data_IF_347266279453
#
_entry.id   IF_347266279453
#
_cell.length_a   1.000
_cell.length_b   1.000
_cell.length_c   1.000
_cell.angle_alpha   90.00
_cell.angle_beta   90.00
_cell.angle_gamma   90.00
#
_symmetry.space_group_name_H-M   'P 1'
#
loop_
_entity.id
_entity.type
_entity.pdbx_description
1 polymer ?
#
# COMPACT_ATOMS: atom_id res chain seq x y z
N UNK A 1 -14.68 32.50 6.53
CA UNK A 1 -15.25 31.26 7.63
C UNK A 1 -16.73 31.36 7.91
N UNK A 2 -18.16 30.73 7.38
CA UNK A 2 -19.01 30.81 8.12
C UNK A 2 -18.97 29.89 9.42
N UNK A 3 -19.84 30.11 10.74
CA UNK A 3 -19.97 29.34 11.52
C UNK A 3 -21.45 29.01 11.60
N UNK A 4 -22.28 27.65 11.11
CA UNK A 4 -23.34 27.86 11.48
C UNK A 4 -23.71 26.56 11.94
N UNK A 5 -25.20 26.76 13.47
CA UNK A 5 -25.29 25.76 13.89
C UNK A 5 -26.94 25.33 13.33
N UNK A 6 -26.79 24.15 13.29
CA UNK A 6 -27.83 23.45 12.77
C UNK A 6 -28.57 22.20 14.02
N UNK A 7 -29.77 21.88 13.94
CA UNK A 7 -30.59 21.20 15.06
C UNK A 7 -31.28 20.19 14.30
N UNK A 8 -31.53 19.66 12.90
CA UNK A 8 -32.25 19.03 12.27
C UNK A 8 -31.77 18.57 10.89
N UNK A 9 -31.92 16.87 10.09
CA UNK A 9 -31.55 16.80 9.22
C UNK A 9 -32.06 17.85 8.01
N UNK A 10 -33.50 18.58 8.24
CA UNK A 10 -33.81 19.06 7.24
C UNK A 10 -33.43 20.48 6.96
N UNK A 11 -32.84 21.23 8.01
CA UNK A 11 -31.97 21.99 8.10
C UNK A 11 -30.19 21.79 7.75
N UNK A 12 -29.81 20.71 7.92
CA UNK A 12 -28.80 20.31 6.72
C UNK A 12 -28.80 19.91 5.21
N UNK A 13 -29.66 19.27 5.03
CA UNK A 13 -30.17 19.17 3.69
C UNK A 13 -30.33 20.87 3.10
N UNK A 14 -30.74 21.73 3.93
CA UNK A 14 -30.99 23.16 3.26
C UNK A 14 -29.59 23.46 2.99
N UNK A 15 -28.85 23.81 4.07
CA UNK A 15 -27.43 23.87 4.26
C UNK A 15 -26.72 23.31 3.26
N UNK A 16 -26.84 22.06 2.84
CA UNK A 16 -26.14 21.84 1.72
C UNK A 16 -26.29 22.16 0.50
N UNK A 17 -27.66 22.50 0.01
CA UNK A 17 -27.91 23.26 -1.12
C UNK A 17 -27.54 24.60 -1.78
N UNK A 18 -26.61 25.13 -0.78
CA UNK A 18 -26.52 26.23 -0.74
C UNK A 18 -24.88 26.09 -1.19
N UNK A 19 -24.28 25.14 -1.25
CA UNK A 19 -22.57 24.76 -1.62
C UNK A 19 -22.97 23.83 -3.06
N UNK A 20 -21.99 24.54 -3.95
CA UNK A 20 -22.23 23.84 -4.91
C UNK A 20 -21.15 22.37 -5.18
N UNK A 21 -20.97 22.43 -6.89
CA UNK A 21 -20.51 20.68 -7.21
C UNK A 21 -18.86 21.19 -6.76
N UNK A 22 -18.38 22.28 -6.49
CA UNK A 22 -17.19 22.60 -6.39
C UNK A 22 -16.81 22.49 -4.95
N UNK A 23 -17.52 22.52 -4.00
CA UNK A 23 -17.67 22.27 -2.92
C UNK A 23 -16.74 20.57 -2.00
N UNK A 24 -15.64 20.56 -1.62
CA UNK A 24 -15.62 19.47 -0.59
C UNK A 24 -15.77 19.32 0.83
N UNK A 25 -15.87 18.18 1.15
CA UNK A 25 -16.84 18.51 2.16
C UNK A 25 -15.95 17.46 3.60
N UNK A 26 -15.87 17.50 4.67
CA UNK A 26 -15.00 16.71 5.97
C UNK A 26 -15.85 16.51 6.77
N UNK A 27 -16.18 15.35 7.71
CA UNK A 27 -16.94 15.52 8.68
C UNK A 27 -16.06 14.46 9.88
N UNK A 28 -16.25 14.88 11.35
CA UNK A 28 -15.90 14.17 11.94
C UNK A 28 -16.29 14.65 13.47
N UNK A 29 -16.46 13.36 14.67
CA UNK A 29 -17.03 13.35 15.51
C UNK A 29 -16.39 14.95 17.03
N UNK A 30 -15.21 14.92 16.63
CA UNK A 30 -14.41 16.10 17.23
C UNK A 30 -13.92 17.38 16.66
N UNK A 31 -13.93 18.64 17.44
CA UNK A 31 -13.04 19.98 16.67
C UNK A 31 -12.11 20.08 17.17
N UNK A 32 -10.96 19.97 16.90
CA UNK A 32 -9.60 20.00 16.70
C UNK A 32 -9.62 21.93 15.93
N UNK A 33 -8.67 22.78 17.31
CA UNK A 33 -8.18 23.92 17.09
C UNK A 33 -6.53 24.20 17.05
N UNK A 34 -6.10 24.82 16.60
CA UNK A 34 -4.73 25.96 16.89
C UNK A 34 -4.32 26.25 18.48
N UNK A 35 -3.47 26.20 18.49
CA UNK A 35 -3.11 27.26 19.50
C UNK A 35 -3.83 29.01 19.40
N UNK A 36 -3.99 28.86 18.44
CA UNK A 36 -4.75 30.37 18.13
C UNK A 36 -6.39 30.42 18.23
N UNK A 37 -6.56 28.86 18.74
CA UNK A 37 -8.69 29.55 18.70
C UNK A 37 -8.67 28.52 17.21
N UNK A 38 -8.17 29.20 15.85
CA UNK A 38 -8.32 28.52 14.91
C UNK A 38 -8.57 27.15 14.51
N UNK A 39 -9.40 26.37 13.60
CA UNK A 39 -9.76 25.29 12.74
C UNK A 39 -8.65 24.83 12.48
N UNK A 40 -8.20 23.61 13.09
CA UNK A 40 -6.74 22.14 12.62
C UNK A 40 -7.42 21.30 12.08
N UNK A 41 -7.33 21.26 10.88
CA UNK A 41 -7.31 20.25 9.97
C UNK A 41 -5.72 19.81 9.90
N UNK A 42 -5.22 18.64 10.40
CA UNK A 42 -3.89 18.24 9.83
C UNK A 42 -3.34 16.75 9.65
N UNK A 43 -2.61 16.49 8.90
CA UNK A 43 -2.36 15.25 8.12
C UNK A 43 -2.22 13.84 8.87
N UNK A 44 -2.52 12.75 8.88
CA UNK A 44 -2.38 11.31 9.58
C UNK A 44 -0.82 11.48 10.05
N UNK A 45 0.00 12.07 9.11
CA UNK A 45 1.36 11.92 9.62
C UNK A 45 2.27 12.83 11.05
N UNK A 46 1.34 14.02 11.09
CA UNK A 46 2.14 14.78 12.27
C UNK A 46 1.16 14.22 13.46
N UNK A 47 -0.28 13.40 13.45
CA UNK A 47 -0.56 13.19 14.56
C UNK A 47 0.08 11.83 14.66
N UNK A 48 0.56 10.82 13.99
CA UNK A 48 0.73 9.57 14.15
C UNK A 48 2.58 8.96 13.75
N UNK A 49 2.93 9.80 13.17
CA UNK A 49 4.36 9.92 12.91
C UNK A 49 4.47 8.92 11.47
N UNK A 50 5.54 8.78 10.58
CA UNK A 50 6.30 8.37 9.62
C UNK A 50 7.64 7.39 10.40
N UNK A 51 7.24 6.13 9.20
CA UNK A 51 8.44 5.25 9.20
C UNK A 51 8.87 5.03 7.28
N UNK A 52 10.03 6.00 7.22
CA UNK A 52 10.21 6.26 5.58
C UNK A 52 10.58 5.10 4.66
N UNK A 53 10.88 3.84 5.37
CA UNK A 53 11.34 2.62 5.24
C UNK A 53 10.21 1.87 4.57
N UNK A 54 8.76 1.64 5.53
CA UNK A 54 7.23 1.19 5.27
C UNK A 54 6.84 2.28 4.57
N UNK A 55 6.78 3.55 4.51
CA UNK A 55 5.63 4.64 3.25
C UNK A 55 6.80 4.21 2.06
N UNK A 56 7.91 3.69 1.33
CA UNK A 56 8.24 3.50 0.60
C UNK A 56 7.60 2.40 -0.53
N UNK A 57 7.83 1.41 1.00
CA UNK A 57 7.64 0.09 0.37
C UNK A 57 5.95 -0.01 -0.02
N UNK A 58 5.25 0.50 0.72
CA UNK A 58 3.95 0.68 0.89
C UNK A 58 3.42 1.21 -0.43
N UNK A 59 4.40 2.15 -0.99
CA UNK A 59 3.69 3.18 -1.96
C UNK A 59 4.14 2.22 -3.32
N UNK A 60 5.49 1.62 -3.19
CA UNK A 60 5.32 0.75 -4.34
C UNK A 60 4.46 -0.49 -4.65
N UNK A 61 4.41 -0.98 -3.59
CA UNK A 61 3.52 -1.92 -3.76
C UNK A 61 1.79 -1.29 -4.01
N UNK A 62 1.25 -0.36 -3.78
CA UNK A 62 -0.11 0.23 -3.82
C UNK A 62 0.19 0.82 -5.67
N UNK A 63 1.21 1.00 -5.66
CA UNK A 63 1.84 1.24 -7.33
C UNK A 63 1.36 0.08 -8.34
N UNK A 64 1.85 -0.97 -7.58
CA UNK A 64 1.23 -2.47 -8.57
C UNK A 64 -0.28 -2.59 -8.14
N UNK A 65 -0.87 -2.51 -7.27
CA UNK A 65 -2.18 -2.39 -6.76
C UNK A 65 -3.09 -2.24 -7.66
N UNK A 66 -2.96 -0.71 -7.85
CA UNK A 66 -3.31 0.16 -8.66
C UNK A 66 -3.37 0.08 -10.37
N UNK A 67 -1.66 -0.15 -10.32
CA UNK A 67 -1.84 -0.81 -12.40
C UNK A 67 -2.43 -1.94 -12.02
N UNK A 68 -2.69 -2.91 -11.50
CA UNK A 68 -3.77 -4.30 -11.73
C UNK A 68 -5.21 -3.85 -11.48
N UNK A 69 -5.64 -2.84 -10.86
CA UNK A 69 -7.24 -2.46 -10.97
C UNK A 69 -7.12 -1.51 -12.35
N UNK A 70 -6.02 -0.58 -13.00
CA UNK A 70 -6.06 0.10 -13.88
C UNK A 70 -6.13 -0.44 -15.07
N UNK A 71 -5.80 -1.25 -15.17
CA UNK A 71 -4.78 -1.92 -16.62
C UNK A 71 -3.51 -1.48 -16.78
N UNK A 72 -3.06 -2.39 -17.70
CA UNK A 72 -1.71 -2.27 -18.30
C UNK A 72 -1.34 -0.77 -19.42
N UNK A 73 -2.44 0.17 -19.57
CA UNK A 73 -1.81 1.20 -19.87
C UNK A 73 -0.75 1.86 -19.61
N UNK A 74 0.08 2.37 -21.01
CA UNK A 74 1.17 3.13 -20.56
C UNK A 74 1.91 4.51 -19.59
N UNK A 75 0.74 5.05 -19.00
CA UNK A 75 0.32 6.03 -18.38
C UNK A 75 0.68 5.80 -16.52
N UNK A 76 2.50 5.85 -16.36
CA UNK A 76 2.97 5.65 -14.73
C UNK A 76 2.02 6.65 -14.11
N UNK A 77 1.74 5.40 -13.04
CA UNK A 77 0.82 6.18 -11.64
C UNK A 77 2.10 6.96 -10.87
N UNK A 78 1.68 8.40 -11.01
CA UNK A 78 2.43 9.07 -9.85
C UNK A 78 2.68 8.49 -8.22
N UNK A 79 3.83 8.68 -7.71
CA UNK A 79 4.08 7.61 -6.70
C UNK A 79 3.02 8.65 -4.99
N UNK A 80 2.64 10.41 -5.53
CA UNK A 80 1.89 10.77 -4.52
C UNK A 80 0.11 10.07 -4.76
N UNK A 81 -0.14 9.21 -6.13
CA UNK A 81 -1.61 8.96 -6.35
C UNK A 81 -1.19 7.70 -5.54
N UNK A 82 -0.39 6.46 -5.36
CA UNK A 82 0.00 5.45 -4.46
C UNK A 82 -0.54 5.96 -3.17
N UNK A 83 0.07 7.17 -2.71
CA UNK A 83 0.25 7.52 -0.93
C UNK A 83 -1.19 7.73 -0.86
N UNK A 84 -2.02 9.03 -1.53
CA UNK A 84 -3.01 9.20 -1.89
C UNK A 84 -4.24 7.91 -1.60
N UNK A 85 -4.09 6.90 -2.22
CA UNK A 85 -4.95 6.04 -2.00
C UNK A 85 -4.95 4.83 -0.83
N UNK A 86 -3.19 4.57 -0.76
CA UNK A 86 -3.22 4.01 0.23
C UNK A 86 -3.17 4.76 2.06
N UNK A 87 -3.57 6.55 1.94
CA UNK A 87 -3.73 6.91 3.13
C UNK A 87 -5.61 6.67 2.91
N UNK A 88 -6.29 6.72 2.13
CA UNK A 88 -7.25 6.26 1.77
C UNK A 88 -8.01 5.33 2.44
N UNK A 89 -7.14 3.77 2.66
CA UNK A 89 -7.34 3.00 2.86
C UNK A 89 -6.87 2.54 4.48
N UNK A 90 -6.32 3.27 5.26
CA UNK A 90 -6.41 3.55 6.22
C UNK A 90 -4.75 3.58 6.74
N UNK A 91 -3.73 3.73 5.77
CA UNK A 91 -2.19 4.05 5.75
C UNK A 91 -1.89 5.52 6.65
N UNK A 92 -0.89 5.87 7.30
CA UNK A 92 -0.70 7.35 7.62
C UNK A 92 0.01 7.87 6.72
N UNK A 93 -0.18 8.80 5.92
CA UNK A 93 0.57 9.67 5.07
C UNK A 93 0.30 11.23 5.69
N UNK A 94 0.58 12.11 4.05
CA UNK A 94 0.44 13.60 4.37
C UNK A 94 -0.62 14.20 3.62
N UNK A 95 -1.73 13.80 3.65
CA UNK A 95 -2.91 14.07 3.01
C UNK A 95 -3.74 14.43 4.14
N UNK A 96 -4.67 15.48 3.78
CA UNK A 96 -6.56 15.52 4.22
C UNK A 96 -7.87 14.47 3.74
N UNK A 97 -8.05 13.33 3.97
CA UNK A 97 -9.31 13.09 3.33
C UNK A 97 -10.44 14.16 3.29
N UNK A 98 -10.99 14.22 1.60
CA UNK A 98 -12.44 14.83 2.14
C UNK A 98 -13.05 14.47 1.07
N UNK A 99 -14.20 14.25 0.98
CA UNK A 99 -15.29 14.00 -0.14
C UNK A 99 -16.33 14.84 -0.62
N UNK A 100 -16.56 14.46 -2.19
CA UNK A 100 -17.61 15.44 -2.58
C UNK A 100 -18.82 15.22 -1.89
N UNK A 101 -19.04 13.74 -1.78
CA UNK A 101 -20.70 13.94 -0.94
C UNK A 101 -21.02 14.50 0.47
N UNK A 102 -21.66 15.02 0.51
CA UNK A 102 -22.26 15.83 1.31
C UNK A 102 -22.48 14.85 2.74
N UNK A 103 -23.50 13.69 2.11
CA UNK A 103 -23.69 12.33 2.81
C UNK A 103 -22.83 11.73 3.57
N UNK A 104 -21.65 11.01 2.98
CA UNK A 104 -20.53 10.41 3.31
C UNK A 104 -19.87 11.84 4.56
N UNK A 105 -19.00 12.61 4.25
CA UNK A 105 -19.11 13.85 5.45
C UNK A 105 -20.03 13.63 6.42
N UNK A 106 -21.48 13.69 6.49
CA UNK A 106 -22.18 13.40 7.83
C UNK A 106 -22.25 12.41 8.09
N UNK A 107 -22.35 11.10 7.54
CA UNK A 107 -21.76 9.95 8.20
C UNK A 107 -20.77 9.89 9.09
N UNK A 108 -19.44 10.23 8.57
CA UNK A 108 -18.61 10.72 9.44
C UNK A 108 -18.37 11.87 10.89
N UNK A 109 -19.33 12.69 10.81
CA UNK A 109 -19.82 13.18 11.56
C UNK A 109 -20.82 12.65 12.49
N UNK A 110 -21.68 11.67 12.18
CA UNK A 110 -22.53 11.12 13.09
C UNK A 110 -22.32 9.75 13.72
N UNK A 111 -20.89 9.19 13.22
CA UNK A 111 -20.14 8.07 13.59
C UNK A 111 -19.00 7.92 13.94
N UNK A 112 -18.45 7.58 15.16
CA UNK A 112 -17.04 7.69 15.97
C UNK A 112 -16.43 6.11 14.99
N UNK A 113 -15.09 6.40 14.83
CA UNK A 113 -14.62 5.64 14.18
C UNK A 113 -13.64 4.62 15.30
N UNK A 114 -13.30 3.46 15.83
CA UNK A 114 -12.63 2.96 16.69
C UNK A 114 -12.14 1.55 15.88
N UNK A 115 -10.50 2.05 16.37
CA UNK A 115 -9.31 0.80 15.65
C UNK A 115 -9.28 -0.06 17.10
N UNK A 116 -9.39 -0.95 17.05
CA UNK A 116 -9.34 -2.00 18.17
C UNK A 116 -7.86 -3.86 17.65
N UNK A 117 -6.84 -3.70 18.36
CA UNK A 117 -6.66 -5.28 17.93
C UNK A 117 -7.23 -6.02 18.13
N UNK A 118 -7.65 -6.72 17.58
CA UNK A 118 -8.56 -8.35 18.11
C UNK A 118 -7.35 -9.84 17.46
N UNK A 119 -7.54 -10.03 18.60
CA UNK A 119 -6.48 -11.91 18.81
C UNK A 119 -7.37 -12.57 18.10
N UNK A 120 -6.91 -13.49 16.47
CA UNK A 120 -7.98 -14.72 16.34
C UNK A 120 -6.40 -15.79 16.66
N UNK A 121 -7.13 -17.09 17.03
CA UNK A 121 -6.44 -17.77 17.04
C UNK A 121 -7.12 -18.86 16.17
N UNK A 122 -6.86 -19.10 14.96
CA UNK A 122 -6.70 -20.43 13.95
C UNK A 122 -5.69 -21.52 13.81
N UNK A 123 -6.08 -21.78 12.27
CA UNK A 123 -5.17 -22.77 11.57
C UNK A 123 -5.16 -22.27 10.28
N UNK A 124 -3.76 -22.43 9.74
CA UNK A 124 -3.30 -22.60 8.35
C UNK A 124 -3.81 -24.01 7.67
N UNK A 125 -3.97 -23.53 6.31
CA UNK A 125 -4.51 -24.97 5.09
C UNK A 125 -3.86 -26.07 5.76
N UNK A 126 -2.88 -26.31 6.44
CA UNK A 126 -2.77 -27.81 6.61
C UNK A 126 -2.92 -28.13 7.94
N UNK A 127 -3.60 -27.37 8.67
CA UNK A 127 -3.81 -27.40 10.23
C UNK A 127 -2.96 -27.00 11.33
N UNK A 128 -1.87 -26.43 10.97
CA UNK A 128 -0.76 -25.96 11.86
C UNK A 128 -1.88 -24.39 12.51
N UNK A 129 -1.38 -24.71 13.56
CA UNK A 129 -2.53 -23.87 14.58
C UNK A 129 -1.19 -21.90 14.77
N UNK A 130 -2.05 -21.21 14.59
CA UNK A 130 -1.67 -19.94 14.31
C UNK A 130 -2.27 -18.81 15.13
N UNK A 131 -1.34 -17.43 15.91
CA UNK A 131 -2.40 -16.42 16.41
C UNK A 131 -2.04 -15.16 15.68
N UNK A 132 -3.27 -14.62 14.96
CA UNK A 132 -3.41 -13.16 14.32
C UNK A 132 -3.42 -12.54 14.80
N UNK A 133 -2.87 -10.89 14.66
CA UNK A 133 -2.94 -9.70 15.24
C UNK A 133 -3.61 -8.84 14.24
N UNK A 134 -5.50 -8.42 14.24
CA UNK A 134 -6.09 -7.96 13.40
C UNK A 134 -5.91 -6.44 14.15
N UNK A 135 -6.19 -5.22 12.81
CA UNK A 135 -6.47 -3.84 13.34
C UNK A 135 -7.52 -4.15 12.64
N UNK A 136 -9.25 -3.88 13.75
CA UNK A 136 -10.56 -4.24 13.80
C UNK A 136 -10.67 -2.27 13.49
N UNK A 137 -11.92 -2.08 12.50
CA UNK A 137 -12.20 -1.28 12.22
C UNK A 137 -13.75 -0.90 12.74
N UNK A 138 -14.44 -0.51 13.96
CA UNK A 138 -15.52 -0.29 14.19
C UNK A 138 -16.45 0.67 13.98
N UNK A 139 -17.61 1.33 14.05
CA UNK A 139 -18.13 2.40 13.82
C UNK A 139 -19.90 2.33 14.38
N UNK A 140 -19.69 3.55 15.93
CA UNK A 140 -20.61 3.48 16.71
C UNK A 140 -21.39 4.89 16.32
N UNK A 141 -22.50 4.93 16.44
CA UNK A 141 -23.05 6.45 17.30
C UNK A 141 -22.41 6.93 17.83
N UNK A 142 -22.99 8.15 17.41
CA UNK A 142 -21.59 9.17 18.36
C UNK A 142 -23.48 10.44 19.20
N UNK A 143 -22.77 10.09 20.58
CA UNK A 143 -24.37 10.78 21.15
C UNK A 143 -24.00 12.00 20.99
N UNK A 144 -22.99 13.03 20.50
CA UNK A 144 -22.07 14.10 20.99
C UNK A 144 -23.38 15.31 19.73
N UNK A 145 -22.12 16.51 19.52
CA UNK A 145 -22.12 17.31 18.14
C UNK A 145 -20.97 16.49 17.32
N UNK A 146 -21.96 16.82 16.11
CA UNK A 146 -21.01 16.38 15.09
C UNK A 146 -20.27 17.62 14.23
N UNK A 147 -19.22 17.17 13.50
CA UNK A 147 -18.59 18.84 13.24
C UNK A 147 -18.21 18.31 11.64
N UNK A 148 -18.86 19.40 10.81
CA UNK A 148 -18.89 19.17 9.20
C UNK A 148 -18.02 20.23 8.72
N UNK A 149 -16.93 20.24 8.04
CA UNK A 149 -16.62 21.16 7.34
C UNK A 149 -16.52 21.32 6.00
N UNK A 150 -17.01 22.37 5.20
CA UNK A 150 -16.98 22.75 3.73
C UNK A 150 -15.51 23.44 3.51
N UNK A 151 -14.87 22.65 2.25
CA UNK A 151 -13.77 23.08 1.93
C UNK A 151 -13.77 23.55 0.29
N UNK A 152 -13.07 24.71 0.09
CA UNK A 152 -13.26 25.21 -1.04
C UNK A 152 -11.72 24.86 -2.09
N UNK A 153 -12.39 24.38 -3.28
CA UNK A 153 -11.14 23.57 -3.92
C UNK A 153 -10.64 24.75 -4.67
N UNK A 154 -11.02 26.06 -5.12
CA UNK A 154 -10.23 27.11 -5.40
C UNK A 154 -9.36 27.58 -4.39
N UNK A 155 -9.86 27.31 -3.35
CA UNK A 155 -8.66 28.32 -2.25
C UNK A 155 -7.76 27.42 -1.49
N UNK A 156 -7.79 25.83 -1.97
CA UNK A 156 -6.74 25.20 -1.82
C UNK A 156 -5.92 25.12 -2.88
N UNK A 157 -6.03 25.10 -3.86
CA UNK A 157 -5.27 25.57 -5.37
C UNK A 157 -4.45 26.66 -5.47
N UNK A 158 -5.14 28.06 -5.01
CA UNK A 158 -4.85 29.38 -4.68
C UNK A 158 -3.33 29.08 -3.64
N UNK A 159 -3.52 27.95 -2.77
CA UNK A 159 -2.51 28.08 -1.59
C UNK A 159 -1.25 27.18 -2.47
N UNK A 160 -1.53 26.25 -3.33
CA UNK A 160 -0.45 25.95 -3.85
C UNK A 160 -0.40 24.65 -3.54
N UNK A 161 -1.84 24.19 -3.33
CA UNK A 161 -1.82 22.43 -2.67
C UNK A 161 -2.63 21.61 -4.02
N UNK A 162 -2.36 20.58 -3.74
CA UNK A 162 -2.91 19.60 -4.91
C UNK A 162 -3.63 19.21 -4.44
N UNK A 163 -4.76 18.55 -5.36
CA UNK A 163 -6.58 17.72 -5.00
C UNK A 163 -6.22 16.88 -5.84
N UNK A 164 -6.93 15.43 -5.06
CA UNK A 164 -6.69 14.60 -6.03
C UNK A 164 -7.77 13.61 -6.02
N UNK A 165 -8.55 13.92 -6.93
CA UNK A 165 -9.55 12.88 -7.16
C UNK A 165 -9.22 11.55 -7.22
N UNK A 166 -9.61 11.17 -6.33
CA UNK A 166 -9.34 9.11 -6.32
C UNK A 166 -10.65 8.64 -7.30
N UNK A 167 -11.85 9.29 -7.31
CA UNK A 167 -13.18 8.54 -8.10
C UNK A 167 -12.45 8.98 -9.97
N UNK A 168 -12.37 9.88 -9.90
CA UNK A 168 -12.23 10.10 -11.43
C UNK A 168 -10.55 9.55 -11.84
N UNK A 169 -10.07 9.76 -10.75
CA UNK A 169 -8.64 8.54 -11.04
C UNK A 169 -8.25 7.06 -11.63
N UNK A 170 -10.09 6.84 -11.05
CA UNK A 170 -10.09 4.96 -11.34
C UNK A 170 -10.71 4.99 -13.11
N UNK A 171 -9.90 4.00 -14.12
CA UNK A 171 -10.88 3.97 -14.61
C UNK A 171 -12.31 3.45 -14.49
N UNK A 172 -12.73 3.18 -15.52
CA UNK A 172 -14.06 2.24 -15.85
C UNK A 172 -14.36 1.22 -15.71
N UNK A 173 -12.76 -0.08 -15.75
CA UNK A 173 -12.68 -1.14 -15.13
C UNK A 173 -12.53 -1.62 -13.84
N UNK A 174 -12.88 -0.82 -12.69
CA UNK A 174 -12.86 -1.01 -11.24
C UNK A 174 -14.19 -1.70 -11.17
N UNK A 175 -13.64 -3.36 -10.79
CA UNK A 175 -14.91 -4.33 -10.61
C UNK A 175 -15.15 -3.70 -9.14
N UNK A 176 -16.48 -3.91 -8.85
CA UNK A 176 -17.26 -3.86 -7.66
C UNK A 176 -17.24 -2.20 -7.27
N UNK A 177 -17.78 -2.26 -5.98
CA UNK A 177 -17.91 -0.85 -5.56
C UNK A 177 -16.46 -0.47 -4.28
N UNK A 178 -15.49 -0.48 -4.90
CA UNK A 178 -14.13 0.09 -4.03
C UNK A 178 -14.63 1.59 -3.31
N UNK A 179 -13.70 1.51 -2.20
CA UNK A 179 -14.01 2.80 -1.69
C UNK A 179 -13.95 4.04 -1.37
N UNK A 180 -12.62 4.42 -3.00
CA UNK A 180 -12.93 5.42 -3.04
C UNK A 180 -14.20 6.35 -3.66
N UNK A 181 -14.75 5.47 -4.73
CA UNK A 181 -15.95 5.18 -5.00
C UNK A 181 -17.36 5.45 -4.15
N UNK A 182 -17.13 4.90 -3.25
CA UNK A 182 -18.37 4.43 -2.03
C UNK A 182 -18.21 6.06 -0.98
N UNK A 183 -17.47 6.70 -0.78
CA UNK A 183 -17.13 7.72 -0.49
C UNK A 183 -16.97 9.10 -1.12
N UNK A 184 -17.09 8.92 -2.63
CA UNK A 184 -17.01 10.01 -3.30
C UNK A 184 -15.41 10.99 -3.37
N UNK A 185 -14.18 9.71 -2.95
CA UNK A 185 -13.01 10.29 -2.42
C UNK A 185 -12.40 11.23 -3.27
N UNK A 186 -11.62 12.15 -2.46
CA UNK A 186 -10.71 13.21 -2.17
C UNK A 186 -10.08 13.00 -1.06
N UNK A 187 -8.28 13.43 -2.05
CA UNK A 187 -7.34 13.75 -0.99
C UNK A 187 -6.65 14.80 -1.53
N UNK A 188 -6.55 15.39 -0.57
CA UNK A 188 -5.88 17.29 -0.18
C UNK A 188 -4.32 17.08 0.44
N UNK A 189 -3.08 17.62 -0.27
CA UNK A 189 -2.27 17.22 -0.12
C UNK A 189 -1.10 16.96 -1.10
N UNK A 190 0.32 16.47 -0.84
CA UNK A 190 0.54 16.70 -0.07
C UNK A 190 0.68 17.60 0.91
N UNK A 191 0.64 17.79 2.95
CA UNK A 191 0.91 19.29 3.45
C UNK A 191 0.98 18.46 5.17
N UNK A 192 1.10 19.35 5.43
CA UNK A 192 1.03 19.38 7.10
C UNK A 192 -0.53 19.96 7.92
N UNK A 193 -0.78 20.88 7.28
CA UNK A 193 -2.08 21.47 7.80
C UNK A 193 -3.49 22.39 6.80
N UNK A 194 -4.27 21.97 7.08
CA UNK A 194 -4.82 22.81 6.08
C UNK A 194 -5.18 24.02 5.88
N UNK A 195 -4.91 25.27 5.16
CA UNK A 195 -4.85 26.32 5.12
C UNK A 195 -6.36 27.02 6.04
N UNK A 196 -6.37 26.95 6.92
CA UNK A 196 -7.80 27.92 7.74
C UNK A 196 -8.60 28.75 6.30
N UNK A 197 -8.12 29.62 5.32
CA UNK A 197 -8.47 29.76 4.58
C UNK A 197 -9.07 29.19 3.51
N UNK A 198 -9.05 27.66 3.61
CA UNK A 198 -9.54 26.83 2.84
C UNK A 198 -11.06 26.32 3.20
N UNK A 199 -11.27 26.78 4.25
CA UNK A 199 -12.41 26.40 5.06
C UNK A 199 -13.27 27.15 5.15
N UNK A 200 -14.15 27.42 4.03
CA UNK A 200 -15.37 28.05 3.75
C UNK A 200 -16.48 28.36 4.84
N UNK A 201 -16.76 27.24 5.44
CA UNK A 201 -17.80 26.83 6.54
C UNK A 201 -17.74 25.84 7.56
N UNK A 202 -18.03 25.96 8.96
CA UNK A 202 -18.21 24.78 9.94
C UNK A 202 -19.07 25.30 10.40
N UNK A 203 -20.29 23.68 10.17
CA UNK A 203 -21.45 23.59 9.78
C UNK A 203 -20.97 22.26 11.28
N UNK A 204 -22.04 22.30 12.65
CA UNK A 204 -22.39 21.78 13.53
C UNK A 204 -23.90 21.53 14.11
N UNK A 205 -24.00 20.51 14.52
CA UNK A 205 -25.26 20.13 14.50
C UNK A 205 -25.37 18.15 15.76
N UNK A 206 -26.26 18.19 16.27
CA UNK A 206 -26.63 16.92 17.29
C UNK A 206 -25.91 16.10 16.37
N UNK A 207 -25.49 14.50 16.38
CA UNK A 207 -24.59 13.76 15.61
C UNK A 207 -26.26 12.71 15.12
N UNK A 208 -26.79 12.67 15.85
CA UNK A 208 -28.19 12.58 15.36
C UNK A 208 -28.44 12.98 13.83
N UNK A 209 -28.79 13.92 14.08
CA UNK A 209 -29.19 14.76 12.62
C UNK A 209 -28.52 14.52 11.36
N UNK A 210 -27.14 14.17 11.55
CA UNK A 210 -26.20 13.98 10.59
C UNK A 210 -26.16 12.67 10.12
N UNK A 211 -26.97 11.94 11.13
CA UNK A 211 -26.91 10.35 10.84
C UNK A 211 -28.09 9.76 10.12
N UNK A 212 -29.32 10.90 10.19
CA UNK A 212 -30.74 10.67 9.94
C UNK A 212 -30.60 10.84 8.56
N UNK A 213 -29.58 12.33 8.18
CA UNK A 213 -29.34 12.99 6.71
C UNK A 213 -29.02 11.92 5.82
N UNK A 214 -27.51 10.98 6.65
CA UNK A 214 -26.97 10.22 5.65
C UNK A 214 -27.43 8.77 5.50
N UNK A 215 -28.53 8.48 6.13
CA UNK A 215 -29.66 7.47 6.38
C UNK A 215 -30.68 7.47 5.09
N UNK A 216 -30.95 8.82 4.91
CA UNK A 216 -31.64 9.23 3.73
C UNK A 216 -31.24 9.20 3.11
N UNK A 217 -29.82 9.25 2.41
CA UNK A 217 -29.10 9.35 1.40
C UNK A 217 -28.61 7.41 0.97
N UNK A 218 -29.41 6.51 1.88
CA UNK A 218 -28.98 5.07 1.85
C UNK A 218 -27.48 4.51 2.67
N UNK A 219 -26.80 5.59 3.43
CA UNK A 219 -25.96 5.12 4.12
C UNK A 219 -26.49 4.28 5.65
N UNK A 220 -26.61 3.71 5.58
CA UNK A 220 -27.69 2.74 6.52
C UNK A 220 -26.54 2.28 7.09
N UNK A 221 -26.03 1.28 6.74
CA UNK A 221 -24.76 0.35 7.18
C UNK A 221 -23.14 0.58 6.98
N UNK A 222 -22.28 0.35 7.77
CA UNK A 222 -20.81 0.56 7.51
C UNK A 222 -20.64 0.00 6.43
N UNK A 223 -20.54 -0.93 5.82
CA UNK A 223 -20.51 -1.47 4.69
C UNK A 223 -20.49 -0.77 3.08
N UNK A 224 -21.79 0.06 3.22
CA UNK A 224 -22.04 1.35 2.21
C UNK A 224 -20.85 2.65 2.05
N UNK A 225 -20.06 2.48 3.30
CA UNK A 225 -19.05 3.31 3.77
C UNK A 225 -17.30 2.23 3.58
N UNK A 226 -17.45 1.72 3.72
CA UNK A 226 -16.23 0.53 3.81
C UNK A 226 -16.42 -0.55 3.27
N UNK A 227 -16.83 -0.82 2.09
CA UNK A 227 -16.91 -1.91 1.29
C UNK A 227 -16.18 -3.09 0.89
N UNK A 228 -16.23 -4.59 2.05
CA UNK A 228 -15.61 -5.65 2.40
C UNK A 228 -14.62 -5.76 1.10
N UNK A 229 -13.01 -6.66 1.37
CA UNK A 229 -12.39 -7.25 0.17
C UNK A 229 -13.06 -8.12 -0.90
N UNK A 230 -14.45 -8.37 -0.52
CA UNK A 230 -15.02 -9.31 -1.46
C UNK A 230 -15.87 -8.31 -2.65
N UNK A 231 -16.11 -6.99 -2.32
CA UNK A 231 -16.68 -6.06 -3.43
C UNK A 231 -15.82 -5.33 -3.79
N UNK A 232 -14.26 -5.12 -2.82
CA UNK A 232 -13.36 -3.69 -3.24
C UNK A 232 -12.41 -4.54 -3.49
N UNK A 233 -12.20 -4.06 -5.12
CA UNK A 233 -10.81 -4.91 -5.28
C UNK A 233 -9.64 -4.82 -4.91
N UNK A 234 -9.55 -3.09 -4.82
CA UNK A 234 -8.24 -2.65 -4.29
C UNK A 234 -8.00 -3.07 -3.19
N UNK A 235 -9.24 -3.18 -2.10
CA UNK A 235 -8.79 -3.37 -0.75
C UNK A 235 -8.43 -5.46 -0.24
N UNK A 236 -8.88 -6.01 -1.36
CA UNK A 236 -8.54 -6.87 -1.55
C UNK A 236 -6.97 -7.46 -2.34
N UNK A 237 -6.37 -6.17 -2.82
CA UNK A 237 -5.24 -6.76 -3.29
C UNK A 237 -3.94 -6.35 -1.96
N UNK A 238 -4.60 -5.47 -1.65
CA UNK A 238 -3.83 -4.90 0.02
C UNK A 238 -3.73 -5.34 0.96
N UNK A 239 -4.57 -6.33 0.64
CA UNK A 239 -4.47 -7.66 1.93
C UNK A 239 -4.26 -8.81 1.67
N UNK A 240 -3.66 -8.30 0.09
CA UNK A 240 -2.85 -10.18 0.16
C UNK A 240 -1.83 -10.14 -0.01
N UNK A 241 -0.88 -8.88 1.38
CA UNK A 241 0.41 -8.88 1.57
C UNK A 241 0.74 -10.17 2.51
N UNK A 242 1.66 -10.96 2.30
CA UNK A 242 1.69 -12.12 3.73
C UNK A 242 1.44 -11.31 5.27
N UNK A 243 1.29 -12.31 5.49
CA UNK A 243 1.01 -12.60 7.36
C UNK A 243 3.11 -12.79 7.53
N UNK A 244 2.91 -11.95 8.74
CA UNK A 244 4.52 -12.17 9.11
C UNK A 244 4.81 -11.94 10.35
N UNK A 245 5.69 -12.82 11.06
CA UNK A 245 5.88 -13.00 12.17
C UNK A 245 6.36 -12.04 13.04
N UNK A 246 5.85 -11.62 13.87
CA UNK A 246 5.91 -10.68 14.94
C UNK A 246 6.79 -11.30 16.40
N UNK A 247 7.66 -10.46 16.63
CA UNK A 247 8.32 -10.98 18.32
C UNK A 247 7.34 -11.12 18.98
N UNK A 248 6.79 -12.44 19.57
CA UNK A 248 6.11 -13.10 20.81
C UNK A 248 5.92 -14.59 20.28
N UNK A 249 4.99 -14.74 21.54
CA UNK A 249 4.14 -16.28 21.47
C UNK A 249 2.75 -16.33 22.48
N UNK A 250 1.91 -17.10 22.01
CA UNK A 250 0.81 -17.19 22.86
C UNK A 250 0.41 -18.07 22.81
N UNK A 251 0.84 -18.68 24.67
CA UNK A 251 1.02 -20.25 24.44
C UNK A 251 1.51 -21.27 23.81
N UNK A 252 2.85 -20.82 23.40
CA UNK A 252 4.02 -21.21 22.28
C UNK A 252 3.15 -21.42 20.70
N UNK A 253 1.93 -20.69 20.78
CA UNK A 253 1.62 -20.09 19.33
C UNK A 253 2.82 -19.28 18.93
N UNK A 254 3.34 -19.15 17.50
CA UNK A 254 3.89 -18.09 16.64
C UNK A 254 2.52 -17.14 16.36
N UNK A 255 2.92 -15.36 16.26
CA UNK A 255 1.98 -14.60 15.95
C UNK A 255 2.83 -14.11 14.92
N UNK A 256 1.62 -13.78 14.30
CA UNK A 256 1.40 -12.89 12.86
C UNK A 256 0.68 -12.04 13.01
N UNK A 257 1.21 -10.54 12.56
CA UNK A 257 0.45 -9.48 11.71
C UNK A 257 0.75 -8.84 10.51
N UNK A 258 -0.31 -8.49 9.37
CA UNK A 258 -0.11 -8.00 8.55
C UNK A 258 1.11 -6.71 8.47
N UNK A 259 2.08 -7.02 7.38
CA UNK A 259 3.18 -5.99 7.15
C UNK A 259 2.55 -4.83 6.51
N UNK A 260 1.04 -4.70 5.54
CA UNK A 260 0.41 -3.69 5.77
C UNK A 260 -1.05 -3.60 6.41
N UNK A 261 -0.82 -2.56 7.27
CA UNK A 261 -1.97 -2.37 8.57
C UNK A 261 -2.66 -1.19 8.35
N UNK A 262 -4.11 -2.21 7.78
CA UNK A 262 -4.97 -1.30 7.57
C UNK A 262 -6.02 -1.50 8.39
N UNK A 263 -7.19 -1.03 9.09
CA UNK A 263 -8.33 -1.55 9.50
C UNK A 263 -8.99 -2.46 8.96
N UNK A 264 -9.59 -3.25 9.06
CA UNK A 264 -10.33 -4.71 9.12
C UNK A 264 -12.09 -4.33 9.54
N UNK A 265 -12.91 -3.56 8.47
CA UNK A 265 -14.18 -2.92 9.13
C UNK A 265 -15.28 -3.86 8.80
N UNK A 266 -14.88 -5.73 8.15
CA UNK A 266 -15.26 -6.65 8.14
C UNK A 266 -14.80 -7.73 8.56
N UNK A 267 -14.15 -7.64 9.51
CA UNK A 267 -13.67 -8.90 10.27
C UNK A 267 -14.35 -9.92 10.36
N UNK A 268 -14.18 -10.98 10.21
CA UNK A 268 -14.62 -12.14 10.46
C UNK A 268 -13.85 -13.19 10.73
N UNK A 269 -13.55 -13.75 11.98
CA UNK A 269 -12.80 -14.60 12.61
C UNK A 269 -12.80 -16.15 12.06
N UNK A 270 -11.39 -16.97 11.38
CA UNK A 270 -11.62 -18.11 10.10
C UNK A 270 -10.95 -19.09 11.43
N UNK A 271 -11.86 -20.61 11.11
CA UNK A 271 -11.30 -21.62 11.78
C UNK A 271 -9.84 -22.04 11.65
N UNK A 272 -10.29 -22.11 9.62
CA UNK A 272 -8.90 -22.60 9.17
C UNK A 272 -9.28 -21.56 8.00
N UNK A 273 -7.25 -20.87 7.51
CA UNK A 273 -7.50 -19.57 6.66
C UNK A 273 -6.98 -20.68 5.25
N UNK A 274 -7.51 -20.23 4.11
CA UNK A 274 -7.34 -20.79 2.78
C UNK A 274 -5.83 -20.47 2.43
N UNK A 275 -5.36 -21.93 1.43
CA UNK A 275 -3.93 -22.02 0.97
C UNK A 275 -3.47 -20.71 0.24
N UNK A 276 -3.79 -19.54 0.43
CA UNK A 276 -3.75 -18.79 -0.99
C UNK A 276 -3.53 -17.45 0.20
N UNK A 277 -2.94 -17.81 1.75
CA UNK A 277 -3.11 -17.14 2.65
C UNK A 277 -1.81 -18.17 3.35
N UNK A 278 -0.46 -16.83 2.79
CA UNK A 278 0.79 -17.03 3.63
C UNK A 278 1.02 -16.44 5.14
N UNK A 279 1.49 -17.71 6.14
CA UNK A 279 2.10 -16.59 7.30
C UNK A 279 3.39 -17.39 7.04
N UNK A 280 4.16 -15.96 6.98
CA UNK A 280 5.65 -16.35 6.37
C UNK A 280 6.86 -15.81 7.85
N UNK A 281 7.38 -16.87 7.87
CA UNK A 281 8.56 -16.84 9.06
C UNK A 281 9.65 -16.57 8.50
N UNK A 282 10.41 -15.39 8.72
CA UNK A 282 11.08 -15.08 8.04
C UNK A 282 12.88 -16.33 7.53
N UNK A 283 13.09 -16.17 6.41
CA UNK A 283 14.30 -17.32 6.49
C UNK A 283 15.07 -16.51 4.65
N UNK A 284 15.83 -16.74 4.21
CA UNK A 284 16.72 -16.59 3.49
C UNK A 284 17.49 -17.97 2.31
N UNK A 285 16.71 -17.81 1.21
CA UNK A 285 17.19 -19.19 0.42
C UNK A 285 18.31 -19.04 0.28
N UNK A 286 19.04 -17.76 0.33
CA UNK A 286 20.52 -17.86 0.54
C UNK A 286 21.26 -19.00 1.25
N UNK A 287 20.66 -19.62 2.25
CA UNK A 287 20.57 -20.06 3.37
C UNK A 287 20.16 -21.76 2.75
N UNK A 288 19.28 -21.51 2.03
CA UNK A 288 18.91 -23.13 1.80
C UNK A 288 18.22 -23.39 0.28
N UNK A 289 19.12 -23.12 -0.63
CA UNK A 289 19.21 -22.94 -1.80
C UNK A 289 18.15 -23.96 -2.31
N UNK A 290 17.85 -24.87 -2.13
CA UNK A 290 17.09 -25.75 -2.71
C UNK A 290 17.56 -26.85 -3.62
N UNK A 291 16.84 -27.10 -4.80
CA UNK A 291 17.32 -27.38 -6.04
C UNK A 291 18.61 -26.92 -7.01
N UNK A 292 19.14 -27.63 -8.01
CA UNK A 292 20.25 -27.38 -8.43
C UNK A 292 20.35 -25.70 -9.24
N UNK A 293 18.94 -24.95 -9.65
CA UNK A 293 18.70 -23.95 -10.39
C UNK A 293 19.65 -22.95 -9.61
N UNK A 294 19.82 -22.50 -8.17
CA UNK A 294 20.33 -21.52 -7.63
C UNK A 294 21.56 -21.80 -6.74
N UNK A 295 22.18 -22.99 -6.88
CA UNK A 295 23.01 -23.37 -7.00
C UNK A 295 24.41 -22.68 -6.34
N UNK A 296 24.75 -22.37 -7.99
CA UNK A 296 26.26 -21.55 -7.72
C UNK A 296 25.91 -20.09 -8.07
N UNK A 297 24.86 -19.11 -7.78
CA UNK A 297 24.32 -17.90 -7.64
C UNK A 297 24.57 -17.38 -6.41
N UNK A 298 25.07 -16.21 -6.85
CA UNK A 298 25.86 -14.92 -5.66
C UNK A 298 24.42 -14.45 -5.16
N UNK A 299 24.01 -14.41 -3.83
CA UNK A 299 23.15 -13.87 -2.89
C UNK A 299 23.54 -12.74 -2.52
N UNK A 300 22.89 -11.20 -3.06
CA UNK A 300 22.98 -10.05 -2.20
C UNK A 300 21.42 -9.85 -1.48
N UNK A 301 21.95 -10.13 0.12
CA UNK A 301 20.68 -10.15 1.34
C UNK A 301 20.43 -8.48 1.22
N UNK A 302 19.03 -8.25 1.11
CA UNK A 302 18.97 -6.98 1.29
C UNK A 302 17.20 -6.64 2.26
N UNK A 303 17.16 -5.51 3.38
CA UNK A 303 16.34 -5.52 3.72
C UNK A 303 14.85 -5.01 2.65
N UNK A 304 13.73 -5.59 2.58
CA UNK A 304 12.72 -5.22 1.73
C UNK A 304 12.74 -3.85 1.50
N UNK A 305 12.44 -3.10 2.77
CA UNK A 305 12.52 -1.42 2.65
C UNK A 305 12.82 -0.59 1.71
N UNK A 306 14.26 -1.09 1.93
CA UNK A 306 15.53 -0.66 0.50
C UNK A 306 15.02 -1.25 -0.14
N UNK A 307 14.94 -2.48 -0.54
CA UNK A 307 14.57 -3.18 -1.82
C UNK A 307 13.96 -2.63 -2.80
N UNK A 308 12.50 -2.60 -2.04
CA UNK A 308 11.45 -2.09 -3.30
C UNK A 308 11.16 -0.08 -3.13
N UNK A 309 11.97 0.03 -1.69
CA UNK A 309 11.64 1.76 -1.36
C UNK A 309 12.62 2.28 -2.57
N UNK A 310 13.57 1.73 -2.71
CA UNK A 310 14.78 2.99 -3.55
C UNK A 310 14.60 2.61 -5.20
N UNK A 311 13.50 3.35 -5.56
CA UNK A 311 13.24 3.48 -7.28
C UNK A 311 14.11 4.58 -7.56
N UNK A 312 15.26 4.70 -7.43
CA UNK A 312 16.47 5.57 -8.19
C UNK A 312 16.60 5.39 -9.53
N UNK A 313 16.41 6.01 -10.75
CA UNK A 313 17.15 5.28 -12.12
C UNK A 313 18.52 5.14 -11.80
N UNK A 314 19.05 3.55 -12.42
CA UNK A 314 20.55 3.91 -12.50
C UNK A 314 20.85 3.34 -14.22
N UNK A 315 21.67 4.47 -14.78
CA UNK A 315 21.97 4.46 -16.08
C UNK A 315 22.87 3.07 -16.42
N UNK A 316 23.61 2.81 -15.35
CA UNK A 316 24.67 2.04 -15.55
C UNK A 316 24.78 0.85 -14.57
N UNK A 317 25.12 -0.44 -14.70
CA UNK A 317 25.01 -1.41 -13.30
C UNK A 317 26.40 -2.17 -13.39
N UNK A 318 27.89 -1.39 -13.53
CA UNK A 318 29.52 -2.08 -13.62
C UNK A 318 29.34 -3.23 -12.71
N UNK A 319 29.36 -2.87 -11.15
CA UNK A 319 29.74 -3.63 -10.78
C UNK A 319 28.47 -4.94 -10.12
N UNK A 320 27.24 -4.67 -10.30
CA UNK A 320 26.58 -6.04 -11.09
C UNK A 320 26.77 -6.94 -11.85
N UNK A 321 26.83 -6.10 -13.20
CA UNK A 321 27.29 -7.09 -14.07
C UNK A 321 28.72 -7.31 -14.05
N UNK A 322 29.33 -7.16 -13.71
CA UNK A 322 30.84 -7.71 -13.28
C UNK A 322 30.62 -8.63 -12.18
N UNK A 323 29.69 -9.09 -11.23
CA UNK A 323 29.26 -10.02 -10.69
C UNK A 323 28.74 -11.41 -11.32
N UNK A 324 27.98 -10.94 -12.01
CA UNK A 324 26.87 -11.55 -12.67
C UNK A 324 27.79 -12.40 -14.02
N UNK A 325 28.62 -11.75 -14.49
CA UNK A 325 29.47 -12.29 -15.20
C UNK A 325 30.37 -13.29 -14.62
N UNK A 326 30.66 -13.37 -13.16
CA UNK A 326 31.79 -13.78 -12.64
C UNK A 326 30.80 -15.10 -12.20
N UNK A 327 29.80 -14.85 -11.83
CA UNK A 327 28.63 -16.06 -11.11
C UNK A 327 28.06 -16.57 -11.96
N UNK A 328 27.75 -16.20 -13.27
CA UNK A 328 26.64 -16.32 -14.81
C UNK A 328 25.05 -15.70 -13.95
N UNK A 329 24.98 -15.64 -13.00
CA UNK A 329 24.13 -15.40 -11.63
C UNK A 329 23.81 -14.77 -10.76
N UNK A 330 23.36 -13.56 -10.26
CA UNK A 330 23.36 -13.31 -9.35
C UNK A 330 21.63 -13.26 -8.59
N UNK A 331 21.74 -13.37 -7.67
CA UNK A 331 20.18 -12.81 -6.88
C UNK A 331 20.26 -11.88 -6.02
N UNK A 332 19.45 -10.69 -6.07
CA UNK A 332 19.18 -9.89 -5.10
C UNK A 332 17.64 -10.02 -4.01
N UNK A 333 17.97 -10.83 -3.07
CA UNK A 333 17.27 -11.37 -1.80
C UNK A 333 16.32 -10.17 -0.88
N UNK A 334 15.16 -10.36 -0.50
CA UNK A 334 14.54 -9.76 0.08
C UNK A 334 14.26 -10.61 1.30
N UNK A 335 14.45 -9.66 2.64
CA UNK A 335 14.18 -10.34 4.13
C UNK A 335 13.05 -11.41 3.48
N UNK A 336 11.97 -10.46 3.35
CA UNK A 336 10.27 -10.74 3.14
C UNK A 336 10.13 -10.58 2.04
N UNK A 337 8.90 -12.06 1.67
CA UNK A 337 8.69 -12.01 0.43
C UNK A 337 7.33 -10.58 0.46
N UNK A 338 6.53 -10.04 -0.88
CA UNK A 338 5.86 -9.51 -1.47
C UNK A 338 4.80 -10.14 -2.65
N UNK A 339 3.48 -10.10 -2.05
CA UNK A 339 2.54 -10.46 -3.23
C UNK A 339 2.79 -9.40 -4.60
N UNK A 340 2.35 -10.08 -5.69
CA UNK A 340 1.87 -9.33 -6.76
C UNK A 340 0.33 -9.52 -7.05
N UNK A 341 -0.32 -8.45 -7.24
CA UNK A 341 -1.69 -8.55 -7.48
C UNK A 341 -2.25 -9.27 -8.69
N UNK A 342 -1.46 -9.61 -9.56
CA UNK A 342 -1.98 -10.36 -10.77
C UNK A 342 -2.25 -11.97 -10.03
N UNK A 343 -1.64 -12.23 -9.18
CA UNK A 343 -1.06 -13.46 -8.58
C UNK A 343 -2.32 -13.61 -7.35
N UNK A 344 -3.11 -12.52 -6.80
CA UNK A 344 -4.03 -13.09 -5.66
C UNK A 344 -4.65 -13.97 -6.09
N UNK A 345 -5.10 -15.08 -4.88
CA UNK A 345 -5.10 -16.07 -5.13
C UNK A 345 -5.08 -16.74 -5.84
N UNK A 346 -3.74 -17.72 -5.36
CA UNK A 346 -2.08 -17.80 -6.07
C UNK A 346 -1.43 -17.98 -4.78
N UNK A 347 -0.60 -19.19 -4.75
CA UNK A 347 0.70 -19.38 -3.75
C UNK A 347 1.73 -18.56 -3.70
N UNK A 348 1.83 -17.94 -4.87
CA UNK A 348 3.17 -17.42 -5.57
C UNK A 348 3.54 -15.50 -4.95
N UNK A 349 4.43 -16.22 -4.07
CA UNK A 349 5.04 -14.36 -3.71
C UNK A 349 6.33 -13.62 -4.72
N UNK A 350 6.50 -12.97 -4.61
CA UNK A 350 8.02 -12.58 -5.03
C UNK A 350 8.94 -12.23 -3.72
N UNK A 351 10.20 -12.95 -3.81
CA UNK A 351 11.07 -12.59 -2.83
C UNK A 351 12.67 -12.02 -3.10
N UNK A 352 12.63 -11.22 -4.45
CA UNK A 352 13.38 -10.31 -5.06
C UNK A 352 13.61 -10.24 -6.43
N UNK A 353 15.10 -10.69 -6.71
CA UNK A 353 14.81 -10.55 -8.21
C UNK A 353 15.94 -11.37 -8.48
N UNK A 354 16.23 -11.70 -10.30
CA UNK A 354 17.21 -12.88 -10.39
C UNK A 354 18.21 -11.75 -11.73
N UNK A 355 19.35 -11.77 -11.75
CA UNK A 355 19.94 -11.51 -13.02
C UNK A 355 20.91 -12.05 -13.32
N UNK A 356 20.77 -13.16 -14.60
CA UNK A 356 21.29 -13.78 -14.53
C UNK A 356 21.91 -13.45 -16.44
N UNK A 357 23.03 -13.96 -16.85
CA UNK A 357 24.03 -13.68 -18.19
C UNK A 357 23.35 -14.69 -18.91
N UNK A 358 23.03 -14.63 -20.49
CA UNK A 358 23.46 -15.19 -21.68
C UNK A 358 23.80 -15.00 -22.75
N UNK A 359 25.55 -15.66 -21.99
CA UNK A 359 26.60 -15.23 -23.04
C UNK A 359 27.03 -13.83 -22.42
N UNK A 360 27.86 -12.97 -23.72
CA UNK A 360 28.37 -12.21 -23.29
C UNK A 360 28.20 -10.66 -22.98
N UNK A 361 27.10 -10.58 -23.33
CA UNK A 361 25.93 -9.19 -24.09
C UNK A 361 24.64 -9.10 -23.38
N UNK A 362 23.94 -10.48 -23.26
CA UNK A 362 22.64 -10.19 -22.78
C UNK A 362 22.09 -10.73 -21.47
N UNK A 363 21.70 -10.03 -20.73
CA UNK A 363 20.91 -9.87 -19.58
C UNK A 363 19.75 -10.24 -19.64
N UNK A 364 19.19 -11.30 -18.63
CA UNK A 364 17.90 -11.61 -18.16
C UNK A 364 17.49 -10.72 -16.97
N UNK A 365 16.64 -10.15 -16.57
CA UNK A 365 16.42 -9.67 -15.24
C UNK A 365 14.66 -9.91 -15.19
N UNK A 366 14.64 -11.08 -13.62
CA UNK A 366 13.42 -12.28 -13.26
C UNK A 366 13.05 -11.78 -12.19
N UNK A 367 12.00 -12.21 -11.75
CA UNK A 367 11.84 -12.03 -9.93
C UNK A 367 12.40 -13.72 -9.95
N UNK A 368 12.28 -13.38 -8.59
CA UNK A 368 12.85 -14.63 -7.72
C UNK A 368 11.67 -14.94 -7.11
N UNK A 369 10.60 -16.09 -7.20
CA UNK A 369 9.75 -16.31 -6.75
C UNK A 369 9.43 -17.67 -5.74
N UNK A 370 8.45 -17.74 -4.78
CA UNK A 370 8.42 -18.38 -4.04
C UNK A 370 6.90 -18.92 -3.78
N UNK A 371 6.96 -20.00 -3.44
CA UNK A 371 5.09 -20.59 -3.38
C UNK A 371 4.93 -20.71 -1.65
N UNK A 372 4.51 -20.15 -1.35
CA UNK A 372 3.84 -20.23 0.28
C UNK A 372 2.35 -20.49 0.41
N UNK A 373 2.00 -21.69 1.00
CA UNK A 373 1.01 -22.54 1.69
C UNK A 373 0.85 -21.99 2.76
N UNK A 374 0.16 -21.52 3.51
CA UNK A 374 -0.17 -21.16 5.56
C UNK A 374 1.36 -20.73 5.44
N UNK A 375 1.87 -21.98 6.36
CA UNK A 375 2.81 -21.36 7.06
C UNK A 375 4.06 -22.55 6.11
N UNK A 376 4.26 -22.74 5.24
CA UNK A 376 5.02 -23.86 4.67
C UNK A 376 5.27 -23.13 3.30
N UNK A 377 6.90 -23.12 3.09
CA UNK A 377 7.39 -22.98 1.62
C UNK A 377 7.65 -24.34 0.77
N UNK A 378 7.04 -24.41 -0.41
CA UNK A 378 6.63 -25.47 -0.97
C UNK A 378 7.98 -25.48 -2.19
N UNK A 379 8.18 -24.64 -2.83
CA UNK A 379 8.80 -23.79 -3.85
C UNK A 379 9.47 -23.34 -4.10
N UNK A 380 10.78 -22.74 -4.50
CA UNK A 380 11.64 -21.88 -4.70
C UNK A 380 11.79 -21.54 -6.24
N UNK A 381 11.36 -20.41 -7.03
CA UNK A 381 11.44 -20.55 -8.55
C UNK A 381 11.84 -19.07 -9.35
N UNK A 382 12.77 -19.05 -10.46
CA UNK A 382 13.03 -18.02 -10.88
C UNK A 382 11.49 -18.30 -12.36
N UNK A 383 10.74 -16.92 -11.96
CA UNK A 383 10.04 -16.30 -13.26
C UNK A 383 11.07 -16.07 -14.32
N UNK A 384 9.46 -16.09 -15.71
CA UNK A 384 10.28 -15.13 -17.13
C UNK A 384 10.61 -14.14 -16.68
N UNK A 385 11.58 -13.63 -17.13
CA UNK A 385 12.24 -12.27 -17.38
C UNK A 385 12.42 -11.33 -18.62
N UNK A 386 12.29 -10.31 -18.13
CA UNK A 386 12.95 -8.96 -19.17
C UNK A 386 14.49 -9.29 -20.00
N UNK A 387 14.51 -9.52 -20.80
CA UNK A 387 15.87 -8.78 -21.34
C UNK A 387 16.62 -7.89 -22.16
N UNK A 388 17.85 -7.83 -21.21
CA UNK A 388 18.55 -6.64 -21.96
C UNK A 388 19.94 -6.98 -22.50
N UNK A 389 20.30 -5.86 -23.40
CA UNK A 389 21.45 -6.14 -24.15
C UNK A 389 22.47 -5.00 -23.28
N UNK A 390 23.63 -5.70 -23.06
CA UNK A 390 24.76 -5.22 -22.18
C UNK A 390 25.82 -4.51 -23.00
N UNK A 391 26.04 -3.03 -22.89
CA UNK A 391 27.04 -2.56 -23.67
C UNK A 391 28.51 -2.60 -22.61
N UNK A 392 29.41 -2.51 -22.74
CA UNK A 392 30.53 -2.04 -22.34
C UNK A 392 30.86 -1.64 -20.94
N UNK A 393 29.94 -1.05 -20.43
CA UNK A 393 30.09 -0.39 -19.04
C UNK A 393 28.89 -0.36 -18.41
N UNK A 394 28.17 -1.47 -18.23
CA UNK A 394 27.28 -2.10 -17.38
C UNK A 394 25.78 -1.59 -17.83
N UNK A 395 25.79 -0.84 -18.96
CA UNK A 395 24.73 0.21 -19.59
C UNK A 395 23.73 -0.82 -20.37
N UNK A 396 22.07 -1.17 -19.83
CA UNK A 396 21.09 -2.25 -20.05
C UNK A 396 20.35 -1.38 -21.24
N UNK A 397 19.90 -2.06 -22.31
CA UNK A 397 18.82 -1.50 -22.65
C UNK A 397 18.06 -2.92 -23.27
N UNK A 398 17.07 -2.28 -23.39
CA UNK A 398 15.63 -3.55 -23.39
C UNK A 398 15.86 -4.02 -25.12
N UNK A 399 15.72 -5.23 -25.07
CA UNK A 399 15.46 -6.21 -26.47
C UNK A 399 14.39 -6.87 -25.89
N UNK A 400 13.56 -7.17 -27.55
CA UNK A 400 13.07 -8.43 -27.42
C UNK A 400 13.79 -9.85 -27.48
N UNK A 401 12.82 -10.41 -26.39
CA UNK A 401 13.73 -12.19 -27.07
C UNK A 401 12.17 -12.98 -26.73
N UNK A 402 12.59 -13.76 -27.26
CA UNK A 402 11.56 -15.10 -27.82
C UNK A 402 11.28 -15.87 -26.46
N UNK A 403 12.02 -15.85 -25.24
CA UNK A 403 11.63 -16.21 -23.72
C UNK A 403 11.45 -15.35 -22.75
N UNK A 404 10.91 -13.92 -23.65
CA UNK A 404 10.68 -13.15 -22.29
C UNK A 404 9.41 -13.03 -22.16
N UNK A 405 9.24 -12.74 -20.69
CA UNK A 405 8.17 -12.92 -19.84
C UNK A 405 6.75 -12.05 -20.95
N UNK A 406 5.61 -12.93 -21.10
CA UNK A 406 4.40 -12.30 -22.12
C UNK A 406 3.63 -11.89 -21.06
N UNK A 407 3.39 -11.12 -19.82
CA UNK A 407 2.84 -10.57 -19.23
C UNK A 407 2.30 -9.02 -19.62
N UNK A 408 1.43 -8.39 -19.55
CA UNK A 408 1.29 -7.10 -20.15
C UNK A 408 1.96 -5.87 -18.85
N UNK A 409 2.32 -6.39 -17.97
CA UNK A 409 2.70 -5.58 -16.68
C UNK A 409 4.05 -5.05 -17.08
N UNK A 410 3.98 -4.01 -17.61
CA UNK A 410 5.67 -3.50 -17.65
C UNK A 410 6.41 -2.94 -16.80
N UNK A 411 5.28 -2.02 -16.14
CA UNK A 411 5.88 -1.35 -14.73
C UNK A 411 6.74 -2.45 -13.52
N UNK A 412 5.97 -3.76 -13.84
CA UNK A 412 6.73 -4.86 -12.78
C UNK A 412 8.27 -5.20 -13.34
N UNK A 413 8.16 -5.08 -14.44
CA UNK A 413 9.72 -5.39 -15.32
C UNK A 413 10.61 -4.03 -15.02
N UNK A 414 10.15 -3.26 -15.24
CA UNK A 414 11.06 -1.76 -14.84
C UNK A 414 11.04 -1.52 -13.34
N UNK A 415 10.12 -2.26 -12.45
CA UNK A 415 10.59 -2.27 -11.22
C UNK A 415 11.55 -2.98 -10.52
N UNK A 416 11.65 -4.13 -11.69
CA UNK A 416 12.97 -5.38 -11.73
C UNK A 416 14.43 -4.68 -11.95
N UNK A 417 14.03 -3.54 -12.78
CA UNK A 417 15.55 -3.55 -13.17
C UNK A 417 15.81 -2.47 -12.29
N UNK A 418 14.98 -1.79 -11.94
CA UNK A 418 14.79 -0.62 -10.73
C UNK A 418 15.73 -1.30 -9.61
N UNK A 419 15.22 -2.54 -9.10
CA UNK A 419 15.57 -3.00 -7.45
C UNK A 419 16.94 -3.37 -8.05
N UNK A 420 17.47 -3.79 -9.77
CA UNK A 420 18.86 -4.04 -9.69
C UNK A 420 19.40 -2.46 -9.76
N UNK A 421 19.07 -1.56 -10.44
CA UNK A 421 19.76 -0.22 -10.06
C UNK A 421 20.11 0.00 -8.91
N UNK A 422 19.35 -0.02 -7.64
CA UNK A 422 19.19 -0.13 -6.15
C UNK A 422 19.97 -1.08 -5.54
N UNK A 423 20.98 -2.06 -6.04
CA UNK A 423 21.78 -3.36 -5.59
C UNK A 423 22.68 -2.41 -6.18
N UNK A 424 23.26 -2.43 -7.37
CA UNK A 424 24.32 -1.41 -7.70
C UNK A 424 24.77 -0.38 -7.12
N UNK A 425 23.68 0.68 -6.88
CA UNK A 425 24.04 2.12 -6.01
C UNK A 425 24.89 1.08 -4.80
N UNK A 426 24.08 -0.02 -3.87
CA UNK A 426 24.34 -0.20 -2.56
C UNK A 426 26.03 -1.07 -2.68
N UNK A 427 26.35 -2.18 -3.96
CA UNK A 427 27.72 -2.45 -4.28
C UNK A 427 28.37 -1.07 -4.62
N UNK A 428 28.46 -0.13 -5.22
CA UNK A 428 29.42 1.04 -5.46
C UNK A 428 29.46 1.99 -4.13
N UNK A 429 28.44 1.63 -3.54
CA UNK A 429 28.98 2.05 -1.70
C UNK A 429 29.10 1.21 -0.97
N UNK A 430 29.77 -0.10 -1.15
CA UNK A 430 30.63 -1.03 -0.18
C UNK A 430 29.63 -1.51 0.72
N UNK A 431 28.25 -1.38 0.40
CA UNK A 431 27.18 -1.79 1.54
C UNK A 431 27.23 -3.37 1.69
N UNK A 432 27.12 -4.18 0.82
CA UNK A 432 27.08 -5.76 0.77
C UNK A 432 28.87 -6.20 1.13
N UNK A 433 28.39 -6.78 2.23
CA UNK A 433 29.72 -7.89 2.75
C UNK A 433 29.78 -9.37 2.27
N UNK A 434 30.26 -10.08 2.28
CA UNK A 434 30.44 -11.44 2.26
C UNK A 434 30.10 -11.78 3.85
N UNK A 435 29.29 -13.07 3.51
CA UNK A 435 28.71 -13.62 4.97
C UNK A 435 29.16 -14.91 5.11
N UNK A 436 28.87 -15.58 4.41
CA UNK A 436 28.67 -17.32 4.52
C UNK A 436 28.88 -17.61 2.84
N UNK A 437 29.84 -18.34 2.49
CA UNK A 437 30.21 -19.02 1.01
C UNK A 437 29.10 -17.98 -0.23
N UNK A 438 28.59 -18.80 -1.43
CA UNK A 438 28.16 -17.23 -2.14
C UNK A 438 26.61 -16.32 -2.11
N UNK A 439 27.00 -15.48 -0.29
CA UNK A 439 26.01 -15.06 -0.14
C UNK A 439 26.63 -13.89 0.87
N UNK A 440 26.17 -12.71 0.64
CA UNK A 440 26.32 -11.13 1.24
C UNK A 440 25.97 -10.31 1.61
N UNK A 441 25.71 -9.98 2.47
CA UNK A 441 24.55 -9.43 3.29
C UNK A 441 24.74 -7.56 3.01
N UNK A 442 24.17 -6.89 3.00
CA UNK A 442 23.75 -5.57 3.13
C UNK A 442 23.81 -5.41 5.09
N UNK A 443 24.68 -4.38 4.33
CA UNK A 443 24.79 -3.79 6.08
C UNK A 443 24.58 -2.26 5.83
N UNK A 444 24.29 -1.32 6.73
CA UNK A 444 23.85 0.24 6.72
C UNK A 444 24.76 0.85 6.36
N UNK A 445 25.47 1.45 5.93
CA UNK A 445 26.58 2.71 6.21
C UNK A 445 25.90 3.33 7.80
N UNK A 446 27.03 3.61 8.46
CA UNK A 446 27.13 4.08 9.69
C UNK A 446 26.57 5.50 9.62
N UNK A 447 25.07 5.69 9.90
CA UNK A 447 24.43 6.93 9.44
C UNK A 447 25.19 8.44 10.11
#
# INVERSE_FOLDING_TARGET
MDEIRLSSCEEIRTAFDLYGEEALFRGQTEHYSDKSGCVSIMSSMVRSGCVPGHTQLWSYYAKEVIQAVWGHEPVPTPIVMSQAILQHYGWRSFFVDATAAAAVASWFAGYRLQIENCFEITADSAGTPVALVHEVGNCSAHDGIGHLYVLSREAICKAGIELHDLVGALPARADGIVRPIAQDAWLIGPLRALPSVSIIAHISAPAQAFRDYAESAGLIEMSRVFPSPAEDSILRYLFSVPWELIHGRVRDLPIYMRGLRLPEYSFKPLKCHPADEAFFSPFWIAQNRGGDLLQNALFLRAPRGRLFGDQGKCECMPELIALVRKHGMVVVESDLPISYPEHVGTMEYGKGIVVKAHGDRLIEISSLSLDLSGCCAEEIGVAYGWFYECSGHGKLSRVQHAEECPCPNQLRHENHLAIAGAAERWLSASCFYPNVGLSWAFVEPDQ
#
